data_IF_458216126416
#
_entry.id   IF_458216126416
#
_cell.length_a   1.000
_cell.length_b   1.000
_cell.length_c   1.000
_cell.angle_alpha   90.00
_cell.angle_beta   90.00
_cell.angle_gamma   90.00
#
_symmetry.space_group_name_H-M   'P 1'
#
loop_
_entity.id
_entity.type
_entity.pdbx_description
1 polymer ?
#
# COMPACT_ATOMS: atom_id res chain seq x y z
N UNK A 1 9.57 -5.01 21.52
CA UNK A 1 9.60 -6.12 22.36
C UNK A 1 8.62 -6.27 23.58
N UNK A 2 8.34 -5.19 24.27
CA UNK A 2 7.28 -5.68 25.27
C UNK A 2 5.99 -5.41 24.38
N UNK A 3 5.62 -4.79 23.82
CA UNK A 3 4.33 -3.96 22.65
C UNK A 3 4.05 -5.45 21.69
N UNK A 4 5.69 -5.89 21.32
CA UNK A 4 5.50 -7.10 20.00
C UNK A 4 4.50 -8.13 20.57
N UNK A 5 4.98 -8.60 22.11
CA UNK A 5 4.43 -9.88 22.51
C UNK A 5 3.17 -9.36 23.24
N UNK A 6 2.62 -8.37 23.78
CA UNK A 6 1.05 -8.09 23.98
C UNK A 6 0.51 -7.71 22.86
N UNK A 7 0.84 -7.39 21.80
CA UNK A 7 0.21 -7.42 20.62
C UNK A 7 0.32 -8.77 20.04
N UNK A 8 0.99 -10.06 20.12
CA UNK A 8 0.94 -11.03 19.59
C UNK A 8 -0.14 -11.79 20.63
N UNK A 9 -0.34 -11.76 21.77
CA UNK A 9 -1.30 -11.96 22.75
C UNK A 9 -2.65 -11.79 22.30
N UNK A 10 -2.65 -10.18 21.93
CA UNK A 10 -3.82 -9.80 21.41
C UNK A 10 -4.36 -11.03 20.24
N UNK A 11 -3.34 -10.79 19.29
CA UNK A 11 -3.92 -11.59 18.27
C UNK A 11 -3.91 -12.71 18.38
N UNK A 12 -3.74 -13.76 19.49
CA UNK A 12 -3.96 -14.96 19.63
C UNK A 12 -5.36 -15.13 19.72
N UNK A 13 -6.37 -14.08 20.27
CA UNK A 13 -7.89 -14.20 20.65
C UNK A 13 -8.40 -13.68 19.13
N UNK A 14 -8.08 -13.60 18.63
CA UNK A 14 -8.60 -13.17 16.92
C UNK A 14 -8.53 -13.92 15.79
N UNK A 15 -9.11 -14.23 15.04
CA UNK A 15 -9.06 -14.85 13.63
C UNK A 15 -8.57 -13.60 12.85
N UNK A 16 -7.16 -13.49 12.27
CA UNK A 16 -7.22 -12.76 11.55
C UNK A 16 -6.92 -13.34 10.07
N UNK A 17 -7.37 -12.41 8.86
CA UNK A 17 -8.06 -12.62 8.24
C UNK A 17 -6.00 -13.04 7.26
N UNK A 18 -6.01 -14.07 6.61
CA UNK A 18 -4.60 -13.81 5.87
C UNK A 18 -4.59 -12.58 4.95
N UNK A 19 -3.44 -11.53 5.31
CA UNK A 19 -3.51 -10.20 5.03
C UNK A 19 -3.06 -10.08 2.92
N UNK A 20 -2.58 -11.26 2.49
CA UNK A 20 -2.04 -11.45 1.17
C UNK A 20 -3.20 -11.65 0.37
N UNK A 21 -4.40 -11.83 1.05
CA UNK A 21 -5.52 -11.58 0.16
C UNK A 21 -6.48 -10.44 0.24
N UNK A 22 -6.53 -9.88 1.53
CA UNK A 22 -6.91 -9.06 1.72
C UNK A 22 -6.96 -7.53 1.04
N UNK A 23 -7.90 -6.95 0.22
CA UNK A 23 -7.69 -5.70 -0.96
C UNK A 23 -7.19 -4.81 0.27
N UNK A 24 -7.61 -4.60 1.38
CA UNK A 24 -7.77 -3.54 2.52
C UNK A 24 -6.31 -3.09 2.53
N UNK A 25 -5.39 -4.65 2.80
CA UNK A 25 -4.06 -4.68 3.25
C UNK A 25 -3.25 -4.01 2.85
N UNK A 26 -3.66 -4.31 1.43
CA UNK A 26 -2.85 -3.91 0.16
C UNK A 26 -2.95 -2.30 0.21
N UNK A 27 -4.09 -1.51 0.39
CA UNK A 27 -4.50 -0.27 -0.01
C UNK A 27 -3.35 0.47 1.20
N UNK A 28 -2.71 -0.12 2.52
CA UNK A 28 -2.50 0.80 3.37
C UNK A 28 -0.79 1.10 2.84
N UNK A 29 -0.39 0.39 1.62
CA UNK A 29 0.43 0.54 1.03
C UNK A 29 0.87 1.27 -0.11
N UNK A 30 -0.65 1.85 -0.54
CA UNK A 30 -0.41 2.92 -1.66
C UNK A 30 -0.32 3.92 -2.18
N UNK A 31 0.03 4.60 -1.24
CA UNK A 31 0.54 5.90 -1.27
C UNK A 31 2.44 6.08 -1.00
N UNK A 32 2.69 4.79 -0.26
CA UNK A 32 4.02 4.66 0.07
C UNK A 32 5.26 4.18 -0.06
N UNK A 33 4.48 3.03 -0.83
CA UNK A 33 4.72 1.62 -1.14
C UNK A 33 5.28 0.68 0.02
N UNK A 34 5.69 -0.49 -0.12
CA UNK A 34 6.41 -1.51 0.85
C UNK A 34 7.41 -1.51 0.72
N UNK A 35 7.52 -1.86 2.09
CA UNK A 35 9.32 -1.71 2.64
C UNK A 35 9.29 -3.24 1.87
N UNK A 36 11.21 -3.53 2.69
CA UNK A 36 11.91 -4.58 1.87
C UNK A 36 11.36 -5.96 2.71
N UNK A 37 11.16 -5.81 4.20
CA UNK A 37 10.61 -6.56 4.97
C UNK A 37 9.06 -7.15 4.67
N UNK A 38 8.39 -6.47 4.63
CA UNK A 38 6.72 -6.63 4.20
C UNK A 38 6.69 -6.95 2.95
N UNK A 39 7.72 -6.62 1.68
CA UNK A 39 7.64 -7.22 0.57
C UNK A 39 8.34 -9.07 0.72
N UNK A 40 9.38 -9.22 1.36
CA UNK A 40 9.72 -10.54 2.15
C UNK A 40 8.73 -11.24 3.00
N UNK A 41 7.82 -11.18 3.17
CA UNK A 41 7.07 -11.57 4.69
C UNK A 41 6.05 -11.80 3.73
N UNK A 42 5.29 -10.78 2.70
CA UNK A 42 4.45 -11.27 1.73
C UNK A 42 4.71 -12.53 1.01
N UNK A 43 5.80 -12.32 0.37
CA UNK A 43 6.33 -13.24 -0.94
C UNK A 43 6.16 -14.83 0.25
N UNK A 44 7.12 -15.10 1.33
CA UNK A 44 6.79 -16.33 2.08
C UNK A 44 5.23 -16.54 2.65
N UNK A 45 4.24 -15.77 2.59
CA UNK A 45 3.12 -16.25 2.80
C UNK A 45 2.42 -17.15 1.71
N UNK A 46 2.84 -15.76 0.75
CA UNK A 46 2.58 -16.34 -1.09
C UNK A 46 2.60 -17.93 -1.35
N UNK A 47 4.25 -17.86 -1.24
CA UNK A 47 4.77 -19.43 -1.21
C UNK A 47 4.36 -20.49 -0.42
N UNK A 48 3.92 -20.11 0.69
CA UNK A 48 2.81 -21.40 1.01
C UNK A 48 1.75 -21.44 1.04
N UNK A 49 0.97 -20.39 0.51
CA UNK A 49 -0.33 -20.51 -0.44
C UNK A 49 -0.36 -21.26 -1.53
N UNK A 50 1.07 -20.89 -2.35
CA UNK A 50 1.14 -21.35 -3.95
C UNK A 50 1.33 -23.30 -3.24
N UNK A 51 2.02 -23.48 -2.55
CA UNK A 51 2.78 -24.92 -2.14
C UNK A 51 1.17 -25.73 -1.64
N UNK A 52 0.49 -25.21 -0.71
CA UNK A 52 -0.92 -25.71 -0.29
C UNK A 52 -1.88 -25.60 -1.39
N UNK A 53 -1.85 -24.90 -2.34
CA UNK A 53 -2.87 -25.01 -3.80
C UNK A 53 -2.34 -26.33 -4.51
N UNK A 54 -0.93 -26.52 -4.73
CA UNK A 54 -0.27 -27.39 -5.42
C UNK A 54 -0.60 -28.49 -5.07
N UNK A 55 -0.18 -28.71 -3.71
CA UNK A 55 -0.56 -30.33 -3.12
C UNK A 55 -1.46 -30.17 -2.93
N UNK A 56 -2.57 -29.70 -2.45
CA UNK A 56 -4.40 -30.14 -3.06
C UNK A 56 -4.52 -30.62 -4.68
N UNK A 57 -4.27 -29.97 -5.34
CA UNK A 57 -4.77 -30.51 -6.23
C UNK A 57 -3.59 -32.14 -6.83
N UNK A 58 -2.14 -31.72 -6.41
CA UNK A 58 -2.03 -33.21 -6.60
C UNK A 58 -2.30 -34.28 -6.19
N UNK A 59 -2.49 -34.29 -4.26
CA UNK A 59 -3.43 -35.11 -3.43
C UNK A 59 -5.05 -35.88 -4.60
N UNK A 60 -5.41 -34.29 -5.02
CA UNK A 60 -6.97 -35.20 -6.21
C UNK A 60 -6.65 -35.62 -7.17
N UNK A 61 -5.26 -35.50 -7.47
CA UNK A 61 -5.12 -36.28 -9.05
C UNK A 61 -4.55 -37.76 -8.40
N UNK A 62 -3.67 -37.61 -7.69
CA UNK A 62 -3.14 -39.09 -6.93
C UNK A 62 -4.57 -40.09 -6.55
N UNK A 63 -5.44 -39.20 -5.95
CA UNK A 63 -6.33 -40.18 -5.89
C UNK A 63 -7.42 -40.56 -6.74
N UNK A 64 -7.96 -39.46 -7.81
CA UNK A 64 -8.14 -39.63 -9.03
C UNK A 64 -7.04 -41.31 -9.72
N UNK A 65 -6.06 -41.27 -9.75
CA UNK A 65 -5.14 -42.10 -10.01
C UNK A 65 -5.33 -43.44 -9.69
N UNK A 66 -5.33 -43.66 -8.39
CA UNK A 66 -5.56 -44.37 -7.66
C UNK A 66 -7.27 -45.57 -7.48
N UNK A 67 -8.37 -44.55 -7.81
CA UNK A 67 -9.32 -45.22 -7.85
C UNK A 67 -9.21 -45.59 -9.69
N UNK A 68 -8.49 -45.04 -10.73
CA UNK A 68 -8.83 -45.98 -11.76
C UNK A 68 -7.50 -47.14 -12.00
N UNK A 69 -6.49 -47.02 -10.96
CA UNK A 69 -5.50 -48.27 -11.23
C UNK A 69 -6.70 -49.49 -10.07
N UNK A 70 -7.33 -49.30 -9.35
CA UNK A 70 -8.44 -50.01 -8.52
C UNK A 70 -9.57 -50.49 -9.23
N UNK A 71 -10.36 -49.81 -10.75
CA UNK A 71 -10.49 -50.42 -11.25
C UNK A 71 -10.42 -51.23 -12.28
N UNK A 72 -8.91 -51.28 -12.74
CA UNK A 72 -8.54 -51.66 -13.79
C UNK A 72 -7.85 -53.14 -13.23
N UNK A 73 -7.71 -52.94 -11.63
CA UNK A 73 -7.63 -54.31 -11.01
C UNK A 73 -8.70 -55.46 -10.78
N UNK A 74 -10.04 -54.60 -10.66
CA UNK A 74 -11.34 -55.51 -10.55
C UNK A 74 -12.02 -56.07 -11.90
N UNK A 75 -11.27 -55.12 -13.53
CA UNK A 75 -11.45 -55.71 -15.02
C UNK A 75 -11.06 -56.76 -15.01
N UNK A 76 -9.35 -56.82 -14.48
CA UNK A 76 -8.08 -57.36 -15.05
C UNK A 76 -8.33 -58.95 -14.30
N UNK A 77 -9.22 -58.88 -12.99
CA UNK A 77 -9.45 -60.12 -12.28
C UNK A 77 -10.53 -61.03 -12.13
N UNK A 78 -11.53 -60.20 -13.11
CA UNK A 78 -12.84 -60.84 -13.91
C UNK A 78 -12.48 -61.14 -14.97
N UNK A 79 -11.77 -60.59 -15.68
CA UNK A 79 -10.93 -61.27 -16.91
C UNK A 79 -9.98 -61.94 -17.21
N UNK A 80 -9.14 -62.94 -16.18
CA UNK A 80 -8.03 -63.61 -15.54
C UNK A 80 -9.13 -65.48 -15.94
N UNK A 81 -10.17 -65.36 -16.06
CA UNK A 81 -10.98 -66.93 -16.13
C UNK A 81 -10.94 -67.21 -17.87
N UNK A 82 -10.65 -66.53 -19.19
CA UNK A 82 -10.40 -67.07 -19.90
C UNK A 82 -8.29 -67.50 -20.62
N UNK A 83 -8.77 -68.87 -21.19
CA UNK A 83 -7.80 -69.76 -20.76
C UNK A 83 -6.37 -69.24 -22.04
N UNK A 84 -6.41 -68.08 -22.41
CA UNK A 84 -4.77 -67.80 -23.10
C UNK A 84 -4.97 -66.52 -22.53
N UNK A 85 -5.73 -65.61 -21.68
CA UNK A 85 -4.62 -63.95 -21.64
C UNK A 85 -4.46 -64.41 -20.19
N UNK A 86 -4.33 -65.09 -19.38
CA UNK A 86 -3.84 -65.39 -17.46
C UNK A 86 -2.68 -64.62 -17.58
N UNK A 87 -1.77 -64.60 -18.18
CA UNK A 87 0.05 -64.27 -17.74
C UNK A 87 0.47 -62.56 -18.24
N UNK A 88 -0.60 -62.06 -19.33
CA UNK A 88 -0.29 -60.49 -19.19
C UNK A 88 -1.22 -59.86 -18.29
N UNK A 89 -2.40 -60.64 -18.03
CA UNK A 89 -3.42 -60.09 -16.60
C UNK A 89 -2.88 -59.91 -15.52
N UNK A 90 -2.48 -61.23 -15.32
CA UNK A 90 -1.81 -61.02 -13.90
C UNK A 90 -0.24 -60.03 -13.85
N UNK A 91 0.75 -59.91 -14.98
CA UNK A 91 1.60 -58.93 -14.67
C UNK A 91 1.19 -57.66 -14.26
N UNK A 92 -0.03 -57.17 -15.68
CA UNK A 92 -1.09 -56.04 -15.35
C UNK A 92 -1.48 -55.60 -14.11
N UNK A 93 -1.91 -57.01 -13.32
CA UNK A 93 -2.65 -56.89 -11.91
C UNK A 93 -1.07 -56.60 -10.87
N UNK A 94 -0.23 -56.84 -10.80
CA UNK A 94 0.50 -56.80 -9.72
C UNK A 94 2.13 -55.21 -10.18
N UNK A 95 1.43 -55.21 -11.57
CA UNK A 95 2.37 -53.82 -11.69
C UNK A 95 1.22 -52.68 -11.16
N UNK A 96 -0.51 -52.65 -11.25
CA UNK A 96 -1.26 -52.00 -10.64
C UNK A 96 -1.53 -52.30 -8.96
N UNK A 97 -1.13 -52.88 -8.53
CA UNK A 97 -0.63 -53.17 -7.20
C UNK A 97 0.31 -52.49 -6.40
N UNK A 98 1.87 -52.76 -7.47
CA UNK A 98 2.90 -51.71 -6.88
C UNK A 98 2.45 -49.90 -6.91
N UNK A 99 1.71 -49.76 -8.08
CA UNK A 99 1.50 -48.76 -8.54
C UNK A 99 0.60 -47.76 -7.07
N UNK A 100 -0.64 -48.49 -6.69
CA UNK A 100 -1.66 -47.90 -5.82
C UNK A 100 -0.56 -47.97 -4.42
N UNK A 101 0.34 -48.86 -4.35
CA UNK A 101 1.24 -48.93 -3.25
C UNK A 101 2.43 -47.22 -3.43
N UNK A 102 2.80 -47.20 -4.13
CA UNK A 102 3.81 -46.12 -4.78
C UNK A 102 2.92 -44.86 -4.41
N UNK A 103 1.13 -45.01 -4.79
CA UNK A 103 0.18 -43.54 -4.76
C UNK A 103 0.38 -43.81 -3.65
N UNK A 104 -0.56 -44.69 -2.34
CA UNK A 104 -0.63 -44.89 -1.39
C UNK A 104 0.12 -43.70 -0.11
N UNK A 105 1.85 -44.07 -0.36
CA UNK A 105 3.01 -43.68 -0.01
C UNK A 105 3.25 -42.17 0.22
N UNK A 106 2.52 -41.36 -1.59
CA UNK A 106 3.07 -40.37 -1.99
C UNK A 106 1.81 -39.34 -1.40
N UNK A 107 0.80 -40.07 -1.10
CA UNK A 107 -0.92 -39.65 -0.87
C UNK A 107 -0.19 -39.17 0.92
N UNK A 108 0.19 -40.07 1.51
CA UNK A 108 0.77 -39.89 3.12
C UNK A 108 1.49 -38.69 3.07
N UNK A 109 2.39 -38.99 2.13
CA UNK A 109 3.62 -38.23 2.51
C UNK A 109 2.96 -36.34 2.64
N UNK A 110 2.32 -36.25 1.35
CA UNK A 110 0.81 -34.94 0.78
C UNK A 110 0.27 -34.67 2.51
N UNK A 111 -0.39 -35.52 2.49
CA UNK A 111 -1.46 -35.30 3.80
C UNK A 111 -0.37 -35.17 5.01
N UNK A 112 0.64 -35.59 5.26
CA UNK A 112 1.27 -34.84 6.00
C UNK A 112 1.60 -33.34 6.12
N UNK A 113 2.12 -33.04 5.44
CA UNK A 113 2.73 -32.02 4.70
C UNK A 113 1.63 -30.90 5.00
N UNK A 114 0.34 -31.12 4.88
CA UNK A 114 -0.41 -30.07 4.69
C UNK A 114 -1.37 -30.11 5.85
N UNK A 115 -1.06 -31.06 6.90
CA UNK A 115 -1.38 -30.65 8.39
C UNK A 115 -0.36 -29.83 8.73
N UNK A 116 0.99 -29.28 8.45
CA UNK A 116 1.55 -28.29 8.99
C UNK A 116 1.73 -27.09 8.60
N UNK A 117 1.27 -27.01 6.83
CA UNK A 117 0.91 -25.72 6.12
C UNK A 117 0.20 -24.40 6.87
N UNK A 118 -1.17 -25.32 7.38
CA UNK A 118 -1.55 -24.22 8.13
C UNK A 118 -1.30 -23.52 9.06
N UNK A 119 -0.31 -24.18 9.83
CA UNK A 119 0.75 -22.96 10.86
C UNK A 119 1.38 -22.41 10.14
N UNK A 120 2.33 -23.15 9.47
CA UNK A 120 3.42 -22.42 8.98
C UNK A 120 2.56 -20.76 7.74
N UNK A 121 1.63 -20.66 7.20
CA UNK A 121 0.64 -19.97 7.03
C UNK A 121 0.61 -19.04 7.86
N UNK A 122 0.04 -18.97 9.07
CA UNK A 122 -0.83 -18.67 9.91
C UNK A 122 0.60 -17.74 10.94
N UNK A 123 1.74 -18.35 11.39
CA UNK A 123 3.08 -17.85 11.62
C UNK A 123 3.34 -16.94 10.45
N UNK A 124 3.69 -17.00 9.91
CA UNK A 124 3.84 -16.10 8.69
C UNK A 124 3.14 -15.16 8.11
N UNK A 125 1.96 -15.43 8.41
CA UNK A 125 0.84 -14.48 8.40
C UNK A 125 0.73 -13.28 9.58
N UNK A 126 1.03 -13.73 10.99
CA UNK A 126 1.54 -13.09 11.78
C UNK A 126 2.82 -12.04 12.25
N UNK A 127 3.41 -12.74 11.49
CA UNK A 127 4.90 -11.66 11.28
C UNK A 127 4.82 -10.82 10.21
N UNK A 128 4.13 -11.08 9.06
CA UNK A 128 3.78 -9.94 7.99
C UNK A 128 2.49 -8.85 8.94
N UNK A 129 1.72 -9.41 9.74
CA UNK A 129 0.99 -8.23 10.32
C UNK A 129 1.46 -7.45 11.58
N UNK A 130 2.33 -8.12 12.32
CA UNK A 130 3.24 -7.16 13.20
C UNK A 130 3.78 -6.38 12.66
N UNK A 131 4.88 -6.59 11.28
CA UNK A 131 5.16 -5.71 10.64
C UNK A 131 4.67 -4.39 9.68
N UNK A 132 3.71 -4.97 9.40
CA UNK A 132 2.20 -3.78 8.80
C UNK A 132 1.73 -2.81 9.50
N UNK A 133 1.84 -3.52 11.10
CA UNK A 133 1.49 -2.72 12.19
C UNK A 133 2.23 -1.75 12.54
N UNK A 134 3.57 -1.67 12.45
CA UNK A 134 4.68 -1.10 12.66
C UNK A 134 5.06 -0.15 11.52
N UNK A 135 4.88 -0.08 10.69
CA UNK A 135 5.02 0.57 9.57
C UNK A 135 3.43 1.31 9.70
N UNK A 136 2.76 1.21 10.04
CA UNK A 136 1.07 1.76 9.74
C UNK A 136 1.54 3.07 10.83
N UNK A 137 1.71 2.57 11.67
CA UNK A 137 1.59 3.46 13.22
C UNK A 137 2.44 4.63 13.21
N UNK A 138 3.97 3.91 12.60
CA UNK A 138 5.28 4.98 12.44
C UNK A 138 5.09 6.32 11.70
N UNK A 139 4.31 5.66 10.10
CA UNK A 139 3.72 6.94 9.15
C UNK A 139 2.34 7.07 9.85
N UNK A 140 1.31 6.99 10.75
CA UNK A 140 0.60 8.03 11.72
C UNK A 140 1.18 8.69 12.56
N UNK A 141 1.92 8.62 13.06
CA UNK A 141 3.15 9.16 14.20
C UNK A 141 3.03 10.29 12.62
N UNK A 142 4.15 10.27 12.55
CA UNK A 142 4.70 11.08 11.69
C UNK A 142 3.61 11.82 10.64
N UNK A 143 2.66 11.43 10.20
CA UNK A 143 1.64 12.31 9.56
C UNK A 143 1.33 13.30 10.72
N UNK A 144 0.76 12.87 11.98
CA UNK A 144 0.49 13.21 12.68
C UNK A 144 1.56 14.97 13.11
N UNK A 145 2.36 14.59 13.17
CA UNK A 145 3.43 15.54 13.60
C UNK A 145 3.61 16.10 12.61
N UNK A 146 3.73 16.16 11.04
CA UNK A 146 4.11 16.59 9.64
C UNK A 146 2.98 17.68 10.06
N UNK A 147 1.60 17.41 9.89
CA UNK A 147 0.42 17.86 10.54
C UNK A 147 0.65 19.18 11.74
N UNK A 148 0.49 18.67 12.78
CA UNK A 148 1.17 19.89 13.83
C UNK A 148 1.74 21.26 13.19
N UNK A 149 3.09 20.49 12.61
CA UNK A 149 4.04 21.43 11.80
C UNK A 149 3.45 22.48 10.96
N UNK A 150 2.50 21.76 9.75
CA UNK A 150 1.99 22.51 9.31
C UNK A 150 1.15 23.28 9.61
N UNK A 151 0.40 22.81 10.47
CA UNK A 151 -0.86 23.95 11.44
C UNK A 151 0.08 24.83 12.33
N UNK A 152 0.99 25.15 12.91
CA UNK A 152 1.83 26.20 13.81
C UNK A 152 2.23 26.83 12.27
N UNK A 153 3.09 26.63 11.63
CA UNK A 153 3.47 27.65 10.28
C UNK A 153 1.86 28.04 9.96
N UNK A 154 0.91 27.88 9.49
CA UNK A 154 -0.20 28.56 9.32
C UNK A 154 -0.81 29.35 10.15
N UNK A 155 -0.21 29.61 11.10
CA UNK A 155 -0.95 30.18 12.69
C UNK A 155 0.27 31.73 12.43
N UNK A 156 1.31 31.16 12.16
CA UNK A 156 2.47 32.02 12.42
C UNK A 156 2.20 32.90 10.87
N UNK A 157 1.88 32.75 9.65
CA UNK A 157 1.78 33.33 8.67
C UNK A 157 0.34 34.15 8.65
N UNK A 158 -0.86 33.55 8.95
CA UNK A 158 -1.74 34.47 9.93
C UNK A 158 -1.74 35.38 10.09
N UNK A 159 -0.67 35.62 11.29
CA UNK A 159 -0.27 36.69 11.80
C UNK A 159 0.28 38.06 11.73
N UNK A 160 1.81 37.35 10.65
CA UNK A 160 1.82 38.33 9.80
C UNK A 160 1.03 38.99 8.49
N UNK A 161 0.36 38.17 8.15
CA UNK A 161 -0.67 38.90 7.21
C UNK A 161 -1.25 39.78 7.71
N UNK A 162 -2.19 39.53 8.92
CA UNK A 162 -2.98 40.56 9.92
C UNK A 162 -1.94 41.95 10.22
N UNK A 163 -0.84 41.30 10.48
CA UNK A 163 0.04 42.94 10.71
C UNK A 163 0.48 43.25 9.33
N UNK A 164 0.96 42.90 8.65
CA UNK A 164 0.84 43.33 7.00
C UNK A 164 -0.31 44.30 6.27
N UNK A 165 -1.79 43.53 6.53
CA UNK A 165 -2.95 44.08 5.99
C UNK A 165 -3.01 45.20 6.96
N UNK A 166 -2.96 45.59 8.48
CA UNK A 166 -2.92 46.81 9.04
C UNK A 166 -1.98 47.63 8.64
N UNK A 167 -0.65 47.39 8.50
CA UNK A 167 0.58 48.18 8.00
C UNK A 167 -0.16 48.90 6.41
N UNK A 168 -0.36 48.19 5.66
CA UNK A 168 -1.61 48.78 4.56
C UNK A 168 -2.36 49.69 4.80
N UNK A 169 -3.41 49.18 5.61
CA UNK A 169 -4.15 50.08 5.79
C UNK A 169 -3.88 51.34 6.62
N UNK A 170 -2.94 51.52 7.55
CA UNK A 170 -2.28 52.41 7.83
C UNK A 170 -1.66 53.56 7.03
N UNK A 171 -0.66 53.05 6.04
CA UNK A 171 -0.48 53.75 4.75
C UNK A 171 -1.46 54.58 4.45
N UNK A 172 -2.32 53.72 3.77
CA UNK A 172 -3.32 54.30 3.33
C UNK A 172 -4.08 55.47 3.95
N UNK A 173 -4.59 55.58 5.04
CA UNK A 173 -5.10 56.25 5.95
C UNK A 173 -3.82 57.97 5.62
N UNK A 174 -3.15 57.49 6.09
CA UNK A 174 -2.06 58.34 6.32
C UNK A 174 -1.79 59.29 4.80
N UNK A 175 -1.62 58.60 3.63
CA UNK A 175 -2.13 58.80 2.53
C UNK A 175 -2.92 60.00 2.59
N UNK A 176 -4.30 59.54 2.55
CA UNK A 176 -5.06 60.21 2.19
C UNK A 176 -5.26 61.23 3.37
N UNK A 177 -4.69 61.13 4.82
CA UNK A 177 -4.89 62.36 5.01
C UNK A 177 -3.68 63.80 4.88
N UNK A 178 -2.16 63.21 4.52
CA UNK A 178 -1.21 63.40 3.60
C UNK A 178 -1.60 64.59 2.74
N UNK A 179 -2.58 63.86 1.82
CA UNK A 179 -3.41 64.44 0.53
C UNK A 179 -4.61 65.75 0.60
N UNK A 180 -5.46 65.28 2.41
CA UNK A 180 -6.11 66.28 2.88
C UNK A 180 -5.34 67.35 3.52
N UNK A 181 -4.36 67.38 3.65
CA UNK A 181 -3.77 68.63 4.87
C UNK A 181 -2.64 69.06 3.80
N UNK A 182 -2.73 68.81 2.29
CA UNK A 182 -1.84 69.62 1.19
C UNK A 182 -2.80 70.42 0.60
N UNK A 183 -4.04 70.03 0.32
CA UNK A 183 -5.43 70.61 -0.38
C UNK A 183 -5.99 71.13 0.66
N UNK A 184 -5.89 71.16 1.83
CA UNK A 184 -6.18 72.09 3.05
C UNK A 184 -5.51 73.49 3.06
N UNK A 185 -3.91 73.33 3.13
CA UNK A 185 -2.99 74.07 3.08
C UNK A 185 -2.83 74.92 1.38
N UNK A 186 -2.30 74.02 0.63
CA UNK A 186 -1.97 74.66 -1.09
C UNK A 186 -2.94 75.14 -1.64
N UNK A 187 -4.49 74.15 -1.54
CA UNK A 187 -5.73 74.84 -2.19
C UNK A 187 -5.39 73.61 -3.42
N UNK A 188 -6.84 73.27 -4.24
CA UNK A 188 -7.02 72.36 -5.24
C UNK A 188 -5.79 72.70 -6.35
N UNK A 189 -6.12 74.15 -7.01
CA UNK A 189 -5.44 74.21 -8.02
C UNK A 189 -3.70 74.01 -8.19
N UNK A 190 -3.24 74.50 -6.76
CA UNK A 190 -1.94 73.49 -6.71
C UNK A 190 -1.61 72.84 -6.94
N UNK A 191 -2.29 71.30 -6.33
CA UNK A 191 -2.10 70.41 -6.33
C UNK A 191 -2.73 69.91 -7.09
N UNK A 192 -3.48 70.16 -8.17
CA UNK A 192 -3.62 69.52 -9.52
C UNK A 192 -2.56 69.64 -10.21
N UNK A 193 -1.84 70.99 -10.17
CA UNK A 193 -0.56 71.01 -11.15
C UNK A 193 0.77 70.13 -10.37
N UNK A 194 0.36 69.65 -9.27
CA UNK A 194 1.48 68.35 -9.24
C UNK A 194 0.98 67.39 -9.54
N UNK A 195 -0.05 66.82 -9.05
CA UNK A 195 -0.69 65.52 -9.33
C UNK A 195 -0.55 64.86 -10.98
N UNK A 196 -0.30 66.17 -11.72
CA UNK A 196 -0.33 66.18 -13.18
C UNK A 196 1.39 65.61 -13.37
N UNK A 197 1.93 65.87 -12.87
CA UNK A 197 3.53 65.85 -12.66
C UNK A 197 3.79 64.78 -12.60
N UNK A 198 3.19 64.31 -11.35
CA UNK A 198 3.42 63.06 -10.95
C UNK A 198 2.86 61.45 -11.41
N UNK A 199 1.67 62.04 -12.08
CA UNK A 199 1.39 60.97 -13.22
C UNK A 199 1.78 60.81 -14.43
N UNK A 200 2.60 61.94 -14.93
CA UNK A 200 3.93 61.76 -16.16
C UNK A 200 4.61 61.00 -15.39
N UNK A 201 5.47 60.93 -14.36
CA UNK A 201 6.62 60.23 -14.20
C UNK A 201 6.15 59.21 -13.29
N UNK A 202 5.34 58.49 -13.03
CA UNK A 202 4.78 57.14 -12.90
C UNK A 202 4.72 56.72 -14.46
N UNK A 203 4.43 57.36 -15.18
CA UNK A 203 4.40 56.12 -16.50
C UNK A 203 5.43 56.41 -17.46
N UNK A 204 6.62 57.10 -17.11
CA UNK A 204 8.08 57.13 -17.36
C UNK A 204 8.27 55.85 -16.62
N UNK A 205 8.46 55.92 -15.47
CA UNK A 205 8.78 54.51 -14.93
C UNK A 205 8.57 53.35 -14.73
N UNK A 206 6.84 53.47 -15.17
CA UNK A 206 6.43 52.33 -15.81
C UNK A 206 6.66 51.49 -16.96
N UNK A 207 7.56 52.62 -18.03
CA UNK A 207 7.64 52.28 -19.61
C UNK A 207 9.23 51.88 -19.27
N UNK A 208 10.21 52.52 -18.15
CA UNK A 208 11.59 52.29 -18.43
C UNK A 208 11.58 50.52 -17.17
N UNK A 209 10.50 50.27 -16.77
CA UNK A 209 10.73 48.60 -15.69
C UNK A 209 10.47 47.85 -16.60
N UNK A 210 9.52 48.12 -17.92
CA UNK A 210 9.08 47.01 -19.00
C UNK A 210 9.97 46.94 -20.03
N UNK A 211 10.94 47.97 -20.81
CA UNK A 211 12.43 48.39 -21.24
C UNK A 211 13.34 47.26 -20.59
N UNK A 212 13.53 47.17 -18.81
CA UNK A 212 14.76 47.00 -18.90
C UNK A 212 14.37 45.58 -18.73
N UNK A 213 12.99 44.80 -18.39
CA UNK A 213 12.63 43.40 -18.55
C UNK A 213 12.86 43.28 -19.57
N UNK A 214 12.21 43.70 -20.90
CA UNK A 214 12.34 43.13 -22.15
C UNK A 214 14.39 42.99 -22.71
N UNK A 215 15.02 43.50 -22.16
CA UNK A 215 16.17 43.51 -22.53
C UNK A 215 17.24 42.73 -22.18
N UNK A 216 16.32 42.32 -20.65
CA UNK A 216 16.92 40.70 -20.55
C UNK A 216 16.61 39.80 -20.58
N UNK A 217 15.78 39.60 -21.64
CA UNK A 217 15.58 38.42 -22.13
C UNK A 217 16.18 38.05 -23.46
#
# INVERSE_FOLDING_TARGET
MKDDKEFLEALESRKVPILVLDQKWHRLFALSGKTSEIKQLEEKVNQLLEQQGKLNNDLKELKKTKNRLMKSIVVNMEGTHEENEGDISSRKLDEDKRLIDEVNVKMEEIEDELIELPRNINSANQELMLESMRYCYERLRQNSKEADEITDWIDKVRVELKKNIIKKQNREINNRQIYSYMHDIFGVDILNIFDLRQEDEDRLQGKKAVENADERN
#
